data_IF_633079077461
#
_entry.id   IF_633079077461
#
_cell.length_a   1.000
_cell.length_b   1.000
_cell.length_c   1.000
_cell.angle_alpha   90.00
_cell.angle_beta   90.00
_cell.angle_gamma   90.00
#
_symmetry.space_group_name_H-M   'P 1'
#
loop_
_entity.id
_entity.type
_entity.pdbx_description
1 polymer ?
#
# COMPACT_ATOMS: atom_id res chain seq x y z
N UNK A 1 -6.50 -13.27 -28.90
CA UNK A 1 -6.59 -11.86 -28.34
C UNK A 1 -7.91 -11.89 -27.54
N UNK A 2 -7.41 -11.48 -26.30
CA UNK A 2 -8.57 -11.22 -25.19
C UNK A 2 -9.18 -10.62 -25.77
N UNK A 3 -10.65 -10.31 -25.61
CA UNK A 3 -11.39 -8.87 -26.04
C UNK A 3 -11.65 -8.46 -24.08
N UNK A 4 -10.84 -7.49 -23.80
CA UNK A 4 -10.61 -6.43 -22.45
C UNK A 4 -11.69 -5.60 -22.61
N UNK A 5 -13.04 -5.17 -21.79
CA UNK A 5 -13.51 -3.74 -21.35
C UNK A 5 -12.78 -3.03 -20.60
N UNK A 6 -13.13 -1.48 -20.70
CA UNK A 6 -12.96 -0.66 -19.88
C UNK A 6 -13.64 -0.66 -18.38
N UNK A 7 -13.26 -0.49 -17.57
CA UNK A 7 -13.87 -0.71 -16.38
C UNK A 7 -14.65 0.49 -15.95
N UNK A 8 -14.02 1.59 -16.37
CA UNK A 8 -14.59 3.12 -16.27
C UNK A 8 -15.53 3.64 -17.74
N UNK A 9 -15.94 3.09 -18.95
CA UNK A 9 -16.65 3.94 -19.63
C UNK A 9 -17.04 2.42 -20.33
N UNK A 10 -16.80 1.08 -20.06
CA UNK A 10 -17.25 -0.23 -21.23
C UNK A 10 -17.32 -0.30 -22.37
N UNK A 11 -15.78 0.50 -23.28
CA UNK A 11 -15.30 0.37 -24.52
C UNK A 11 -14.46 -0.58 -24.62
N UNK A 12 -14.05 -1.42 -25.79
CA UNK A 12 -13.04 -1.96 -25.82
C UNK A 12 -11.96 -1.61 -25.68
N UNK A 13 -10.94 -2.03 -24.78
CA UNK A 13 -9.81 -1.73 -23.97
C UNK A 13 -8.60 -2.57 -24.90
N UNK A 14 -7.57 -2.21 -25.11
CA UNK A 14 -6.46 -3.50 -25.33
C UNK A 14 -5.04 -3.77 -24.11
N UNK A 15 -4.61 -4.69 -24.24
CA UNK A 15 -3.49 -4.75 -22.71
C UNK A 15 -2.37 -4.01 -23.65
N UNK A 16 -1.38 -3.55 -22.75
CA UNK A 16 -0.26 -2.69 -22.91
C UNK A 16 0.43 -3.40 -21.89
N UNK A 17 2.21 -2.73 -21.97
CA UNK A 17 2.70 -3.27 -21.27
C UNK A 17 3.60 -2.01 -20.79
N UNK A 18 3.45 -0.90 -19.66
CA UNK A 18 3.97 -0.02 -19.23
C UNK A 18 4.51 0.16 -17.75
N UNK A 19 4.77 0.94 -17.76
CA UNK A 19 5.52 1.39 -16.08
C UNK A 19 4.15 2.13 -15.62
N UNK A 20 4.03 1.78 -14.65
CA UNK A 20 2.71 2.19 -13.53
C UNK A 20 2.72 2.79 -12.18
N UNK A 21 2.62 4.07 -11.87
CA UNK A 21 2.54 4.76 -10.69
C UNK A 21 1.48 4.07 -10.08
N UNK A 22 2.06 2.62 -8.89
CA UNK A 22 1.26 2.45 -8.07
C UNK A 22 0.54 3.80 -6.70
N UNK A 23 -0.05 4.25 -6.96
CA UNK A 23 -1.11 5.41 -5.98
C UNK A 23 -1.50 4.65 -4.47
N UNK A 24 -2.15 3.07 -5.62
CA UNK A 24 -3.22 2.61 -4.67
C UNK A 24 -2.67 2.32 -3.27
N UNK A 25 -1.19 2.09 -3.42
CA UNK A 25 -0.63 2.19 -2.16
C UNK A 25 -0.78 3.11 -1.05
N UNK A 26 -0.81 4.50 -1.18
CA UNK A 26 -0.87 5.40 -0.50
C UNK A 26 0.80 5.80 -0.14
N UNK A 27 1.65 4.92 -0.80
CA UNK A 27 3.23 5.75 -0.97
C UNK A 27 3.66 6.14 -1.97
N UNK A 28 4.47 7.10 -1.76
CA UNK A 28 5.04 7.90 -2.97
C UNK A 28 5.99 7.03 -3.84
N UNK A 29 6.83 7.74 -4.90
CA UNK A 29 7.34 6.99 -5.55
C UNK A 29 7.64 5.79 -5.82
N UNK A 30 6.19 5.10 -5.65
CA UNK A 30 6.24 3.48 -5.92
C UNK A 30 5.80 3.13 -7.55
N UNK A 31 6.97 2.76 -8.54
CA UNK A 31 6.37 2.60 -9.43
C UNK A 31 6.54 1.50 -10.21
N UNK A 32 5.58 0.47 -10.71
CA UNK A 32 5.52 -0.92 -11.01
C UNK A 32 6.30 -0.98 -12.61
N UNK A 33 7.29 -1.55 -12.89
CA UNK A 33 8.15 -1.42 -14.24
C UNK A 33 7.29 -3.01 -15.20
N UNK A 34 6.99 -2.47 -16.06
CA UNK A 34 6.92 -3.18 -17.25
C UNK A 34 5.82 -4.51 -16.94
N UNK A 35 4.93 -3.93 -16.42
CA UNK A 35 3.74 -4.31 -16.21
C UNK A 35 2.14 -3.92 -17.29
N UNK A 36 1.33 -5.20 -17.13
CA UNK A 36 0.51 -5.20 -18.14
C UNK A 36 -0.62 -4.06 -17.80
N UNK A 37 -1.18 -3.34 -18.33
CA UNK A 37 -2.38 -2.78 -17.96
C UNK A 37 -3.54 -2.55 -19.07
N UNK A 38 -4.82 -2.55 -18.39
CA UNK A 38 -5.83 -2.48 -19.78
C UNK A 38 -6.02 -1.03 -19.94
N UNK A 39 -5.29 -0.85 -21.20
CA UNK A 39 -5.94 0.80 -21.65
C UNK A 39 -6.68 0.92 -22.63
N UNK A 40 -7.73 1.90 -22.23
CA UNK A 40 -8.77 2.50 -23.10
C UNK A 40 -8.66 3.58 -23.59
N UNK A 41 -8.21 3.35 -25.05
CA UNK A 41 -8.33 4.63 -26.00
C UNK A 41 -8.86 5.81 -26.15
N UNK A 42 -10.56 5.25 -25.20
CA UNK A 42 -11.78 6.47 -25.80
C UNK A 42 -11.77 6.80 -24.59
N UNK A 43 -11.38 6.72 -23.14
CA UNK A 43 -11.13 7.62 -22.14
C UNK A 43 -10.21 7.75 -21.58
N UNK A 44 -8.80 6.96 -21.88
CA UNK A 44 -7.27 7.06 -21.03
C UNK A 44 -7.17 6.30 -20.09
N UNK A 45 -8.12 5.33 -19.90
CA UNK A 45 -8.23 4.75 -18.74
C UNK A 45 -7.14 3.86 -18.65
N UNK A 46 -6.18 3.20 -17.21
CA UNK A 46 -5.40 2.54 -17.58
C UNK A 46 -5.45 1.49 -16.28
N UNK A 47 -5.81 0.76 -16.23
CA UNK A 47 -6.08 -0.42 -15.14
C UNK A 47 -4.77 -1.43 -14.78
N UNK A 48 -3.94 -1.23 -13.86
CA UNK A 48 -3.34 -2.49 -13.95
C UNK A 48 -3.54 -3.35 -13.71
N UNK A 49 -2.64 -4.90 -14.20
CA UNK A 49 -3.02 -6.43 -13.85
C UNK A 49 -1.75 -6.59 -13.09
N UNK A 50 -1.88 -6.87 -11.76
CA UNK A 50 -0.78 -7.01 -11.05
C UNK A 50 -1.00 -8.46 -10.20
N UNK A 51 0.10 -9.44 -10.99
CA UNK A 51 0.18 -10.79 -10.54
C UNK A 51 0.78 -10.59 -9.33
N UNK A 52 0.53 -11.32 -8.10
CA UNK A 52 1.40 -12.16 -6.89
C UNK A 52 0.95 -10.25 -6.35
N UNK A 53 -0.21 -9.73 -5.99
CA UNK A 53 -0.29 -8.99 -5.21
C UNK A 53 -0.06 -8.62 -3.55
N UNK A 54 0.04 -9.99 -3.19
CA UNK A 54 0.24 -10.01 -1.89
C UNK A 54 1.55 -10.26 -1.78
N UNK A 55 2.47 -10.42 -2.41
CA UNK A 55 4.00 -10.64 -2.45
C UNK A 55 4.50 -9.31 -2.47
N UNK A 56 3.93 -8.28 -3.59
CA UNK A 56 4.25 -6.88 -3.74
C UNK A 56 4.06 -6.26 -2.43
N UNK A 57 2.48 -6.17 -2.23
CA UNK A 57 2.47 -5.47 -0.98
C UNK A 57 3.75 -6.05 0.71
N UNK A 58 3.65 -6.93 0.44
CA UNK A 58 4.79 -7.61 1.51
C UNK A 58 6.27 -7.04 0.96
N UNK A 59 6.68 -7.08 -0.11
CA UNK A 59 7.85 -6.24 -0.21
C UNK A 59 7.70 -5.05 -0.17
N UNK A 60 6.91 -4.07 -0.24
CA UNK A 60 6.63 -3.09 -0.03
C UNK A 60 6.64 -2.57 1.57
N UNK A 61 6.31 -3.57 2.22
CA UNK A 61 6.15 -3.33 3.69
C UNK A 61 7.69 -3.66 4.09
N UNK A 62 8.27 -4.57 3.62
CA UNK A 62 9.73 -4.82 4.11
C UNK A 62 10.52 -3.17 3.93
N UNK A 63 10.31 -3.19 2.87
CA UNK A 63 11.01 -1.99 2.20
C UNK A 63 10.67 -0.68 3.03
N UNK A 64 9.37 -0.41 3.85
CA UNK A 64 8.80 0.49 4.82
C UNK A 64 10.00 0.53 5.79
N UNK A 65 9.71 -0.82 6.45
CA UNK A 65 10.36 -1.15 8.06
C UNK A 65 11.68 -1.28 7.55
N UNK A 66 12.33 -1.14 6.77
CA UNK A 66 13.88 -1.26 6.47
C UNK A 66 14.30 0.22 6.90
N UNK A 67 13.56 1.39 5.93
CA UNK A 67 14.32 2.56 6.25
C UNK A 67 14.86 2.78 7.12
N UNK A 68 15.47 4.17 6.86
CA UNK A 68 16.69 4.34 8.67
C UNK A 68 16.13 5.44 8.63
N UNK A 69 15.23 6.03 8.35
CA UNK A 69 14.63 7.40 8.43
C UNK A 69 13.47 6.92 9.37
N UNK A 70 12.81 8.22 10.22
CA UNK A 70 11.61 7.40 11.19
C UNK A 70 10.23 7.81 9.94
N UNK A 71 9.67 6.62 10.51
CA UNK A 71 8.34 6.78 9.46
C UNK A 71 7.47 7.49 9.04
N UNK A 72 7.02 8.29 8.18
CA UNK A 72 6.23 9.40 7.84
C UNK A 72 4.78 9.05 7.79
N UNK A 73 3.55 9.74 7.82
CA UNK A 73 2.51 9.34 8.01
C UNK A 73 1.91 8.09 7.24
N UNK A 74 1.88 8.57 5.57
CA UNK A 74 1.42 8.02 4.76
C UNK A 74 2.76 6.21 5.06
N UNK A 75 3.82 6.78 5.40
CA UNK A 75 4.09 4.83 5.79
C UNK A 75 3.47 4.24 6.72
N UNK A 76 3.05 5.00 7.76
CA UNK A 76 2.24 4.29 9.32
C UNK A 76 0.66 3.81 8.56
N UNK A 77 0.60 4.45 8.24
CA UNK A 77 -0.67 4.03 6.92
C UNK A 77 -0.86 2.77 6.49
N UNK A 78 0.18 2.97 5.42
CA UNK A 78 0.21 1.95 4.55
C UNK A 78 0.58 0.79 5.31
N UNK A 79 1.67 0.76 6.50
CA UNK A 79 1.15 -0.85 7.70
C UNK A 79 0.43 -1.05 7.97
N UNK A 80 -0.78 0.10 8.75
CA UNK A 80 -1.88 -0.07 9.43
C UNK A 80 -2.37 -0.89 8.49
N UNK A 81 -2.66 -0.18 6.83
CA UNK A 81 -3.96 -1.18 6.21
C UNK A 81 -3.44 -2.57 5.60
N UNK A 82 -2.04 -2.50 5.53
CA UNK A 82 -1.25 -3.75 5.26
C UNK A 82 -1.80 -5.07 6.22
N UNK A 83 -1.99 -4.66 7.07
CA UNK A 83 -1.83 -5.75 8.55
C UNK A 83 -3.52 -5.58 8.49
N UNK A 84 -4.22 -4.81 8.06
CA UNK A 84 -5.55 -4.94 7.82
C UNK A 84 -6.17 -4.79 9.30
N UNK A 85 -5.96 -3.60 9.81
CA UNK A 85 -6.13 -2.92 10.85
C UNK A 85 -7.21 -1.45 10.59
N UNK A 86 -8.26 -1.68 11.46
CA UNK A 86 -9.02 0.23 11.81
C UNK A 86 -7.50 1.17 12.42
N UNK A 87 -8.06 2.49 12.32
CA UNK A 87 -7.30 3.19 13.17
C UNK A 87 -6.98 2.87 14.97
N UNK A 88 -8.29 2.52 14.37
CA UNK A 88 -8.92 2.35 16.20
C UNK A 88 -7.90 1.23 16.69
N UNK A 89 -8.12 -0.16 15.68
CA UNK A 89 -7.11 -1.20 16.36
C UNK A 89 -5.62 -1.02 16.30
N UNK A 90 -5.39 -0.49 16.00
CA UNK A 90 -4.17 -0.44 15.89
C UNK A 90 -3.48 0.72 16.85
N UNK A 91 -4.29 1.56 16.91
CA UNK A 91 -4.22 2.73 18.07
C UNK A 91 -4.08 1.93 19.25
N UNK A 92 -4.73 0.91 19.58
CA UNK A 92 -5.15 0.13 20.68
C UNK A 92 -3.94 -0.63 20.93
N UNK A 93 -3.49 -1.46 19.76
CA UNK A 93 -2.44 -2.26 19.28
C UNK A 93 -0.76 -1.93 19.93
N UNK A 94 -0.98 -0.21 19.83
CA UNK A 94 0.43 0.39 20.02
C UNK A 94 0.18 1.10 21.39
N UNK A 95 -1.04 1.26 22.11
CA UNK A 95 -1.35 2.00 23.27
C UNK A 95 -1.25 3.59 23.19
N UNK A 96 -1.60 3.80 22.21
CA UNK A 96 -2.50 5.35 22.05
C UNK A 96 -3.11 5.62 21.81
N UNK A 97 -3.76 6.97 22.16
CA UNK A 97 -5.03 7.55 21.30
C UNK A 97 -5.34 7.55 20.15
N UNK A 98 -6.39 7.11 19.22
CA UNK A 98 -6.91 7.27 18.04
C UNK A 98 -6.56 8.43 17.74
N UNK A 99 -6.98 9.78 18.29
CA UNK A 99 -6.61 11.11 17.79
C UNK A 99 -4.67 11.09 17.79
N UNK A 100 -3.87 10.78 18.31
CA UNK A 100 -3.11 10.36 18.24
C UNK A 100 -2.67 9.82 17.42
N UNK A 101 -2.70 8.72 16.92
CA UNK A 101 -2.41 8.06 15.42
C UNK A 101 -3.23 9.27 14.62
N UNK A 102 -4.09 9.32 14.30
CA UNK A 102 -4.57 9.97 13.37
C UNK A 102 -3.85 11.42 12.75
N UNK A 103 -3.20 12.29 13.80
CA UNK A 103 -1.93 13.19 14.01
C UNK A 103 -0.69 12.50 13.07
N UNK A 104 -0.13 11.22 13.69
CA UNK A 104 0.88 11.06 12.85
C UNK A 104 0.36 10.69 11.18
N UNK A 105 -0.69 9.63 10.93
CA UNK A 105 -0.82 9.55 9.59
C UNK A 105 -1.06 10.61 9.00
N UNK A 106 -1.80 11.87 9.64
CA UNK A 106 -2.08 13.13 8.74
C UNK A 106 -0.61 14.38 9.12
N UNK A 107 0.60 13.62 9.30
CA UNK A 107 1.57 14.36 9.12
C UNK A 107 1.71 16.01 10.62
N UNK A 108 0.37 15.47 11.10
CA UNK A 108 0.19 16.94 11.97
C UNK A 108 1.56 16.81 13.08
N UNK A 109 1.66 15.61 13.86
CA UNK A 109 2.46 15.68 14.69
C UNK A 109 3.74 14.04 14.44
N UNK A 110 5.09 13.64 14.49
CA UNK A 110 6.04 13.06 13.67
C UNK A 110 5.56 12.04 14.92
N UNK A 111 5.78 10.96 14.28
CA UNK A 111 5.83 9.73 14.92
C UNK A 111 6.84 9.46 15.95
N UNK A 112 6.60 9.40 17.29
CA UNK A 112 7.03 8.76 18.25
C UNK A 112 8.55 7.75 18.18
N UNK A 113 9.75 7.93 18.63
CA UNK A 113 11.11 6.77 18.43
C UNK A 113 10.36 5.38 18.60
N UNK A 114 9.94 5.10 20.32
CA UNK A 114 9.44 3.78 20.46
C UNK A 114 8.39 3.45 19.66
N UNK A 115 7.30 4.17 19.53
CA UNK A 115 6.17 3.83 18.50
C UNK A 115 6.40 3.10 17.19
N UNK A 116 7.72 4.16 16.46
CA UNK A 116 7.87 3.91 15.31
C UNK A 116 8.62 2.72 15.04
N UNK A 117 9.82 2.18 16.26
CA UNK A 117 10.38 0.59 16.33
C UNK A 117 8.67 -0.54 16.52
N UNK A 118 7.84 0.14 17.54
CA UNK A 118 6.84 -1.07 17.71
C UNK A 118 6.14 -1.30 16.34
N UNK A 119 5.67 -0.19 15.41
CA UNK A 119 4.87 -0.12 14.14
C UNK A 119 5.65 -1.19 13.29
N UNK A 120 6.74 -0.97 12.92
CA UNK A 120 7.77 -1.97 12.38
C UNK A 120 7.81 -3.29 13.00
N UNK A 121 8.16 -3.44 14.40
CA UNK A 121 8.25 -5.05 14.62
C UNK A 121 6.56 -5.56 14.36
N UNK A 122 5.82 -4.83 14.87
CA UNK A 122 4.20 -5.56 14.22
C UNK A 122 3.88 -5.95 12.75
N UNK A 123 4.63 -4.79 11.80
CA UNK A 123 4.39 -5.42 10.39
C UNK A 123 5.30 -6.36 10.15
N UNK A 124 6.57 -6.92 11.02
CA UNK A 124 7.63 -7.89 10.51
C UNK A 124 6.55 -8.97 11.09
N UNK A 125 6.41 -9.08 12.35
CA UNK A 125 5.45 -10.44 12.95
C UNK A 125 4.17 -10.64 12.30
N UNK A 126 3.61 -9.77 12.65
CA UNK A 126 2.10 -10.08 11.91
C UNK A 126 1.57 -10.04 10.38
N UNK A 127 3.28 -9.44 9.67
CA UNK A 127 3.17 -9.56 8.37
C UNK A 127 3.50 -11.15 7.86
N UNK A 128 4.17 -11.16 8.35
CA UNK A 128 4.53 -13.06 8.45
C UNK A 128 3.53 -13.78 7.89
N UNK A 129 2.38 -13.45 9.28
CA UNK A 129 1.69 -14.71 9.98
C UNK A 129 0.03 -14.66 8.81
N UNK A 130 0.31 -13.14 7.88
CA UNK A 130 -0.83 -12.83 7.09
C UNK A 130 -0.27 -13.57 5.43
N UNK A 131 1.22 -14.08 5.89
CA UNK A 131 1.17 -14.86 3.86
C UNK A 131 1.22 -16.10 4.58
N UNK A 132 1.29 -16.79 5.42
CA UNK A 132 1.02 -18.19 5.98
C UNK A 132 -0.09 -18.46 5.57
N UNK A 133 -1.12 -18.02 5.72
CA UNK A 133 -2.68 -17.88 5.35
C UNK A 133 -3.04 -18.12 4.09
N UNK A 134 -2.24 -17.58 3.25
CA UNK A 134 -2.60 -17.41 1.82
C UNK A 134 -1.77 -18.49 0.78
#
# INVERSE_FOLDING_TARGET
MSNVECSACGSAARIIRSNYEFVESGLKHVVLQDIELVHCQKCGNGDPIIPHVNALMQALAQAVVCKPYRLLGREVRFLRTYLGMTGEQFARLLHVDKTTLSKWENDHDPVGEQSDRLIRMYALALGDGLQKEQ
#
